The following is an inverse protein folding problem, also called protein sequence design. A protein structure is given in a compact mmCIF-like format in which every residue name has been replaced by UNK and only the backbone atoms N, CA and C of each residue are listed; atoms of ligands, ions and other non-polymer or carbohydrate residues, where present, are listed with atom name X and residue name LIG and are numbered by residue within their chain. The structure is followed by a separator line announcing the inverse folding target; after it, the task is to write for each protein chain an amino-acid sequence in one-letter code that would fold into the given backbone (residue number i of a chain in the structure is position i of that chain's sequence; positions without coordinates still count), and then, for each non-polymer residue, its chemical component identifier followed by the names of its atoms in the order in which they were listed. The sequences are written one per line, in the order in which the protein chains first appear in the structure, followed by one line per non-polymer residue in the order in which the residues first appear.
data_IF_100870824731
#
_entry.id   IF_100870824731
#
_cell.length_a   1.000
_cell.length_b   1.000
_cell.length_c   1.000
_cell.angle_alpha   90.00
_cell.angle_beta   90.00
_cell.angle_gamma   90.00
#
_symmetry.space_group_name_H-M   'P 1'
#
loop_
_entity.id
_entity.type
_entity.pdbx_description
1 polymer ?
#
# COMPACT_ATOMS: atom_id res chain seq x y z
N UNK A 1 7.48 -0.39 -25.04
CA UNK A 1 7.28 -1.46 -24.56
C UNK A 1 8.15 -2.74 -25.80
N UNK A 2 9.20 -2.85 -24.72
CA UNK A 2 10.08 -3.78 -25.68
C UNK A 2 10.22 -5.32 -24.99
N UNK A 3 10.16 -6.55 -26.17
CA UNK A 3 10.24 -8.10 -25.97
C UNK A 3 11.44 -8.26 -26.11
N UNK A 4 12.35 -8.83 -25.41
CA UNK A 4 13.55 -10.16 -25.66
C UNK A 4 13.54 -11.30 -24.96
N UNK A 5 12.94 -12.33 -26.00
CA UNK A 5 12.55 -13.32 -25.68
C UNK A 5 11.62 -13.71 -24.35
N UNK A 6 11.66 -14.05 -23.19
CA UNK A 6 11.23 -14.21 -22.05
C UNK A 6 11.08 -12.64 -21.38
N UNK A 7 12.11 -12.00 -21.61
CA UNK A 7 11.79 -10.73 -20.52
C UNK A 7 11.49 -9.62 -21.30
N UNK A 8 9.91 -8.98 -21.17
CA UNK A 8 8.96 -8.14 -21.03
C UNK A 8 9.71 -6.71 -20.52
N UNK A 9 10.09 -5.66 -20.88
CA UNK A 9 9.93 -4.20 -20.58
C UNK A 9 9.04 -3.34 -21.26
N UNK A 10 8.87 -2.79 -19.83
CA UNK A 10 7.93 -1.62 -19.98
C UNK A 10 8.01 -0.20 -19.38
N UNK A 11 8.32 0.57 -20.21
CA UNK A 11 9.31 2.09 -19.80
C UNK A 11 7.70 3.18 -19.66
N UNK A 12 7.45 4.10 -19.08
CA UNK A 12 6.74 5.34 -18.88
C UNK A 12 8.03 6.36 -18.94
N UNK A 13 7.54 7.46 -19.77
CA UNK A 13 8.70 9.05 -19.58
C UNK A 13 8.13 9.62 -19.42
N UNK A 14 7.88 10.74 -18.94
CA UNK A 14 7.36 12.06 -18.58
C UNK A 14 7.81 12.92 -17.21
N UNK A 15 7.07 13.87 -16.87
CA UNK A 15 7.05 14.67 -15.75
C UNK A 15 6.63 13.38 -14.42
N UNK A 16 7.16 13.26 -13.25
CA UNK A 16 7.06 12.34 -12.08
C UNK A 16 5.25 12.49 -12.12
N UNK A 17 4.62 13.36 -11.72
CA UNK A 17 3.52 13.48 -11.48
C UNK A 17 2.21 12.58 -12.60
N UNK A 18 2.53 13.08 -13.47
CA UNK A 18 1.86 11.86 -14.21
C UNK A 18 2.26 10.74 -14.41
N UNK A 19 3.83 9.89 -14.39
CA UNK A 19 4.48 8.64 -15.02
C UNK A 19 3.88 7.98 -13.36
N UNK A 20 4.10 8.41 -12.43
CA UNK A 20 3.98 8.13 -10.77
C UNK A 20 2.73 7.32 -10.86
N UNK A 21 1.14 7.44 -11.72
CA UNK A 21 -0.22 7.03 -11.92
C UNK A 21 -0.16 6.03 -12.39
N UNK A 22 0.90 5.64 -13.39
CA UNK A 22 0.83 4.23 -14.08
C UNK A 22 1.36 2.85 -13.69
N UNK A 23 2.15 3.09 -12.62
CA UNK A 23 2.83 1.86 -12.29
C UNK A 23 1.71 1.10 -11.86
N UNK A 24 0.41 1.46 -11.42
CA UNK A 24 -0.53 0.34 -10.75
C UNK A 24 -1.66 -0.37 -11.78
N UNK A 25 -1.90 0.49 -12.59
CA UNK A 25 -2.68 0.06 -13.94
C UNK A 25 -2.11 -1.18 -15.23
N UNK A 26 -0.77 -0.34 -15.10
CA UNK A 26 0.19 -1.24 -15.72
C UNK A 26 0.99 -2.45 -15.60
N UNK A 27 1.05 -2.99 -14.18
CA UNK A 27 1.09 -3.68 -13.02
C UNK A 27 0.02 -4.92 -13.16
N UNK A 28 -1.35 -4.60 -13.72
CA UNK A 28 -2.42 -4.53 -13.20
C UNK A 28 -2.92 -5.39 -14.24
N UNK A 29 -2.38 -4.69 -15.07
CA UNK A 29 -2.21 -5.17 -16.79
C UNK A 29 -1.70 -6.50 -17.59
N UNK A 30 -0.10 -6.19 -16.86
CA UNK A 30 0.69 -7.28 -17.27
C UNK A 30 0.32 -8.60 -16.39
N UNK A 31 0.03 -8.37 -15.32
CA UNK A 31 -0.78 -9.62 -14.43
C UNK A 31 -1.74 -10.45 -15.15
N UNK A 32 -2.70 -9.60 -15.47
CA UNK A 32 -3.90 -10.38 -16.20
C UNK A 32 -3.84 -11.18 -17.44
N UNK A 33 -3.05 -10.11 -18.19
CA UNK A 33 -2.18 -10.92 -19.62
C UNK A 33 -1.72 -12.01 -19.30
N UNK A 34 -0.53 -12.00 -18.44
CA UNK A 34 0.34 -13.26 -18.04
C UNK A 34 -0.37 -14.36 -17.80
N UNK A 35 -1.69 -14.23 -16.60
CA UNK A 35 -2.64 -15.40 -16.48
C UNK A 35 -3.33 -16.23 -17.80
N UNK A 36 -3.80 -14.66 -18.57
CA UNK A 36 -4.45 -15.77 -20.08
C UNK A 36 -3.55 -16.18 -20.64
N UNK A 37 -2.64 -15.36 -21.24
CA UNK A 37 -1.33 -16.28 -22.05
C UNK A 37 -0.76 -17.32 -21.70
N UNK A 38 -0.82 -17.51 -20.38
CA UNK A 38 -0.04 -18.61 -19.88
C UNK A 38 -1.61 -19.27 -19.61
N UNK A 39 -2.51 -19.72 -19.78
CA UNK A 39 -3.58 -20.16 -19.68
C UNK A 39 -3.73 -20.51 -18.09
N UNK A 40 -3.47 -19.97 -17.24
CA UNK A 40 -3.67 -20.26 -15.94
C UNK A 40 -5.14 -19.87 -15.46
N UNK A 41 -5.79 -20.95 -15.20
CA UNK A 41 -7.07 -21.02 -14.98
C UNK A 41 -7.57 -20.27 -13.76
N UNK A 42 -8.81 -19.28 -13.69
CA UNK A 42 -9.02 -18.79 -12.65
C UNK A 42 -9.75 -19.60 -11.68
N UNK A 43 -10.10 -19.54 -10.31
CA UNK A 43 -10.69 -19.98 -9.56
C UNK A 43 -11.67 -20.21 -9.52
N UNK A 44 -13.05 -21.09 -9.51
CA UNK A 44 -14.36 -20.63 -9.38
C UNK A 44 -14.75 -19.45 -8.17
N UNK A 45 -15.81 -18.50 -8.38
CA UNK A 45 -16.84 -17.75 -8.06
C UNK A 45 -16.54 -17.80 -6.17
N UNK A 46 -17.44 -19.21 -6.51
CA UNK A 46 -17.00 -19.53 -5.12
C UNK A 46 -16.52 -20.30 -4.23
N UNK A 47 -15.35 -20.46 -4.93
CA UNK A 47 -13.67 -20.84 -3.98
C UNK A 47 -13.55 -19.43 -3.34
N UNK A 48 -13.44 -18.32 -4.69
CA UNK A 48 -12.65 -16.95 -3.83
C UNK A 48 -13.29 -16.34 -3.17
N UNK A 49 -15.06 -16.38 -3.15
CA UNK A 49 -15.81 -16.10 -1.88
C UNK A 49 -15.46 -16.42 -0.74
N UNK A 50 -15.00 -18.03 -0.96
CA UNK A 50 -15.22 -18.66 0.25
C UNK A 50 -13.50 -18.19 0.59
N UNK A 51 -12.37 -18.57 0.13
CA UNK A 51 -10.92 -17.74 0.96
C UNK A 51 -11.43 -16.36 1.47
N UNK A 52 -12.14 -15.38 0.45
CA UNK A 52 -11.73 -13.97 1.30
C UNK A 52 -13.24 -14.28 2.74
N UNK A 53 -14.36 -15.13 2.70
CA UNK A 53 -14.89 -15.28 4.19
C UNK A 53 -14.22 -15.89 5.09
N UNK A 54 -12.98 -16.51 4.73
CA UNK A 54 -12.34 -17.17 5.88
C UNK A 54 -11.06 -16.52 6.30
N UNK A 55 -10.88 -15.55 5.28
CA UNK A 55 -9.82 -13.86 5.55
C UNK A 55 -10.31 -13.55 6.62
N UNK A 56 -11.66 -12.78 6.27
CA UNK A 56 -12.98 -12.15 7.23
C UNK A 56 -13.10 -12.69 8.53
N UNK A 57 -13.21 -14.09 8.46
CA UNK A 57 -12.95 -15.14 10.08
C UNK A 57 -12.28 -14.80 10.84
N UNK A 58 -11.24 -14.92 10.45
CA UNK A 58 -9.45 -14.84 10.89
C UNK A 58 -9.40 -13.69 11.44
N UNK A 59 -9.61 -12.59 10.57
CA UNK A 59 -9.14 -11.01 11.23
C UNK A 59 -10.01 -10.94 12.07
N UNK A 60 -11.26 -11.42 12.27
CA UNK A 60 -12.51 -10.94 12.93
C UNK A 60 -11.49 -11.28 14.30
N UNK A 61 -11.73 -12.61 14.73
CA UNK A 61 -11.46 -13.30 15.77
C UNK A 61 -9.89 -12.62 16.09
N UNK A 62 -9.32 -11.64 15.58
CA UNK A 62 -8.04 -11.73 15.68
C UNK A 62 -8.19 -9.75 16.39
N UNK A 63 -9.46 -9.43 16.28
CA UNK A 63 -10.00 -7.98 16.43
C UNK A 63 -9.05 -7.38 15.30
N UNK A 64 -8.44 -7.22 14.19
CA UNK A 64 -7.63 -6.97 12.99
C UNK A 64 -8.34 -5.99 12.16
N UNK A 65 -8.38 -5.05 12.05
CA UNK A 65 -8.73 -4.14 11.04
C UNK A 65 -7.83 -4.00 9.84
N UNK A 66 -8.33 -4.46 8.85
CA UNK A 66 -7.93 -4.17 7.66
C UNK A 66 -8.25 -3.71 6.03
N UNK A 67 -7.73 -3.16 5.26
CA UNK A 67 -7.98 -2.62 3.86
C UNK A 67 -7.67 -3.62 2.88
N UNK A 68 -7.87 -2.96 2.00
CA UNK A 68 -7.85 -4.28 0.37
C UNK A 68 -7.08 -3.38 -0.57
N UNK A 69 -5.51 -3.71 -0.82
CA UNK A 69 -4.47 -3.46 -2.00
C UNK A 69 -3.74 -4.70 -2.88
N UNK A 70 -4.63 -5.17 -2.85
CA UNK A 70 -4.54 -6.44 -4.09
C UNK A 70 -4.28 -5.64 -5.89
N UNK A 71 -5.13 -4.74 -5.78
CA UNK A 71 -5.29 -3.94 -7.26
C UNK A 71 -4.15 -4.78 -8.15
N UNK A 72 -2.77 -4.31 -7.93
CA UNK A 72 -1.51 -4.08 -8.89
C UNK A 72 -0.96 -5.81 -8.95
N UNK A 73 -1.59 -6.94 -7.93
CA UNK A 73 -1.03 -8.77 -8.62
C UNK A 73 -2.51 -9.34 -8.78
N UNK A 74 -3.58 -8.73 -8.83
CA UNK A 74 -4.43 -9.10 -9.54
C UNK A 74 -4.77 -10.06 -10.03
N UNK A 75 -5.01 -11.21 -9.84
CA UNK A 75 -5.22 -12.54 -11.38
C UNK A 75 -6.20 -11.28 -12.64
N UNK A 76 -7.22 -11.19 -12.13
CA UNK A 76 -7.93 -10.44 -12.83
C UNK A 76 -8.82 -8.88 -12.85
N UNK A 77 -9.23 -7.86 -13.25
CA UNK A 77 -10.23 -7.21 -13.45
C UNK A 77 -12.07 -7.75 -12.16
N UNK A 78 -12.13 -9.00 -12.89
CA UNK A 78 -13.46 -9.76 -12.30
C UNK A 78 -12.87 -10.34 -11.06
N UNK A 79 -12.11 -10.83 -10.87
CA UNK A 79 -11.62 -11.49 -9.82
C UNK A 79 -11.72 -10.39 -8.45
N UNK A 80 -10.80 -9.48 -8.80
CA UNK A 80 -10.49 -8.19 -8.15
C UNK A 80 -11.60 -7.66 -7.50
N UNK A 81 -12.64 -7.87 -8.53
CA UNK A 81 -14.04 -6.68 -8.65
C UNK A 81 -14.74 -7.46 -7.42
N UNK A 82 -14.80 -9.07 -7.47
CA UNK A 82 -15.30 -10.19 -6.67
C UNK A 82 -15.00 -9.92 -5.07
N UNK A 83 -13.79 -10.02 -5.35
CA UNK A 83 -12.94 -9.93 -3.68
C UNK A 83 -13.37 -8.59 -3.07
N UNK A 84 -13.38 -7.39 -4.10
CA UNK A 84 -13.41 -6.16 -2.64
C UNK A 84 -15.11 -6.08 -2.64
N UNK A 85 -16.38 -6.12 -3.66
CA UNK A 85 -18.00 -6.85 -3.31
C UNK A 85 -17.84 -7.87 -1.78
N UNK A 86 -17.34 -9.04 -1.95
CA UNK A 86 -17.31 -9.82 -0.88
C UNK A 86 -17.03 -9.12 0.13
N UNK A 87 -15.60 -8.36 0.20
CA UNK A 87 -15.04 -8.07 1.48
C UNK A 87 -16.20 -6.63 1.91
N UNK A 88 -16.93 -6.03 0.95
CA UNK A 88 -17.65 -4.64 1.50
C UNK A 88 -19.23 -5.36 1.73
N UNK A 89 -19.46 -6.56 1.60
CA UNK A 89 -20.68 -7.11 2.42
C UNK A 89 -20.66 -7.90 3.09
N UNK A 90 -19.47 -9.02 3.51
CA UNK A 90 -18.85 -9.66 4.59
C UNK A 90 -18.24 -8.96 5.29
N UNK A 91 -17.76 -7.76 5.33
CA UNK A 91 -16.27 -7.96 5.92
C UNK A 91 -16.56 -6.79 7.47
N UNK A 92 -17.95 -6.13 7.24
CA UNK A 92 -18.50 -5.41 8.58
C UNK A 92 -17.13 -4.67 8.89
N UNK A 93 -17.13 -4.11 10.50
CA UNK A 93 -16.28 -3.16 10.99
C UNK A 93 -14.82 -3.34 10.71
N UNK A 94 -13.97 -4.92 10.25
CA UNK A 94 -13.13 -5.30 10.12
C UNK A 94 -12.36 -4.92 8.80
N UNK A 95 -13.40 -4.25 7.43
CA UNK A 95 -12.79 -4.08 6.15
C UNK A 95 -13.05 -2.33 6.56
N UNK A 96 -12.36 -1.30 6.78
CA UNK A 96 -12.10 -0.42 5.99
C UNK A 96 -11.69 0.26 5.27
N UNK A 97 -12.02 -0.33 3.99
CA UNK A 97 -11.55 0.52 2.88
C UNK A 97 -10.73 -0.22 1.52
N UNK A 98 -10.89 0.11 0.34
CA UNK A 98 -9.76 -0.17 -0.62
C UNK A 98 -9.23 0.64 -1.26
N UNK A 99 -7.94 0.37 -1.52
CA UNK A 99 -6.72 1.05 -2.51
C UNK A 99 -7.30 1.62 -4.12
N UNK A 100 -8.02 0.53 -4.17
CA UNK A 100 -8.35 1.33 -5.92
C UNK A 100 -9.65 2.34 -5.40
N UNK A 101 -9.66 2.85 -6.38
CA UNK A 101 -10.07 4.16 -5.77
C UNK A 101 -11.73 3.81 -6.69
N UNK A 102 -11.73 3.64 -7.95
CA UNK A 102 -12.76 2.72 -9.10
C UNK A 102 -13.70 1.64 -8.24
N UNK A 103 -13.16 0.86 -7.47
CA UNK A 103 -13.58 0.18 -6.86
C UNK A 103 -14.35 0.43 -5.21
N UNK A 104 -13.72 1.51 -4.77
CA UNK A 104 -13.83 2.21 -3.56
C UNK A 104 -15.38 3.64 -3.98
N UNK A 105 -15.23 3.89 -4.68
CA UNK A 105 -16.38 4.72 -5.53
C UNK A 105 -17.37 3.57 -6.37
N UNK A 106 -17.24 2.63 -6.81
CA UNK A 106 -17.98 1.50 -7.06
C UNK A 106 -19.26 0.59 -5.70
N UNK A 107 -18.46 0.57 -4.77
CA UNK A 107 -18.79 -0.09 -3.55
C UNK A 107 -19.57 0.55 -2.60
N UNK A 108 -19.05 1.90 -2.45
CA UNK A 108 -19.50 3.13 -1.49
C UNK A 108 -18.42 2.58 -0.25
N UNK A 109 -16.87 2.52 -0.37
CA UNK A 109 -16.50 2.01 0.50
C UNK A 109 -15.34 3.28 0.66
N UNK A 110 -14.44 3.45 1.47
CA UNK A 110 -13.46 4.08 2.23
C UNK A 110 -12.24 3.90 0.76
N UNK A 111 -12.00 5.08 0.15
CA UNK A 111 -10.68 4.89 -0.58
C UNK A 111 -9.46 5.00 0.61
N UNK A 112 -8.42 4.27 0.61
CA UNK A 112 -7.34 3.96 1.61
C UNK A 112 -6.20 4.03 0.67
N UNK A 113 -4.59 4.64 1.23
CA UNK A 113 -3.61 5.13 0.13
C UNK A 113 -2.70 5.41 1.97
N UNK A 114 -1.28 5.35 1.30
CA UNK A 114 -0.20 5.46 2.28
C UNK A 114 0.71 6.34 1.28
N UNK A 115 1.83 6.63 1.62
CA UNK A 115 2.74 6.78 1.31
C UNK A 115 3.53 6.06 -0.05
N UNK A 116 4.06 6.74 -0.74
CA UNK A 116 4.72 5.89 -2.28
C UNK A 116 6.14 5.96 -1.29
N UNK A 117 6.75 5.12 -1.86
CA UNK A 117 8.04 4.90 -2.00
C UNK A 117 9.18 6.52 -2.90
N UNK A 118 8.36 6.36 -4.07
CA UNK A 118 8.71 7.87 -5.00
C UNK A 118 8.67 8.96 -4.49
N UNK A 119 7.72 9.29 -3.44
CA UNK A 119 7.68 10.59 -2.90
C UNK A 119 9.10 10.57 -1.90
N UNK A 120 9.64 9.69 -0.91
CA UNK A 120 10.77 10.13 -0.61
C UNK A 120 11.94 10.12 -1.68
N UNK A 121 12.31 9.71 -2.18
CA UNK A 121 12.69 9.35 -3.25
C UNK A 121 12.77 10.72 -4.33
N UNK A 122 11.72 11.17 -4.71
CA UNK A 122 12.12 12.64 -5.08
C UNK A 122 12.45 13.64 -4.13
N UNK A 123 12.18 13.65 -3.20
CA UNK A 123 12.87 14.34 -1.97
C UNK A 123 14.22 14.00 -2.09
N UNK A 124 14.76 12.70 -2.18
CA UNK A 124 16.05 12.57 -1.83
C UNK A 124 16.68 12.69 -3.12
N UNK A 125 16.25 13.08 -4.54
CA UNK A 125 16.29 13.37 -5.87
C UNK A 125 16.54 15.16 -5.49
N UNK A 126 15.95 15.59 -4.95
CA UNK A 126 15.84 17.77 -4.96
C UNK A 126 16.55 17.92 -3.64
N UNK A 127 16.73 17.26 -2.40
CA UNK A 127 16.97 17.74 -1.20
C UNK A 127 18.59 16.98 -0.96
N UNK A 128 19.16 15.90 -1.70
CA UNK A 128 19.85 14.66 -0.95
C UNK A 128 19.11 13.37 -0.29
N UNK A 129 19.89 12.72 0.09
CA UNK A 129 18.94 11.30 0.72
C UNK A 129 19.23 11.47 2.27
N UNK A 130 20.12 12.44 2.78
CA UNK A 130 20.29 12.52 4.41
C UNK A 130 18.75 13.77 4.30
N UNK A 131 18.36 14.33 3.82
CA UNK A 131 17.12 15.40 4.09
C UNK A 131 15.64 14.65 3.70
N UNK A 132 15.82 13.32 2.85
CA UNK A 132 14.66 12.54 2.25
C UNK A 132 13.32 12.75 3.21
N UNK A 133 13.30 12.04 3.70
CA UNK A 133 12.65 11.57 4.82
C UNK A 133 12.34 12.74 5.75
N UNK A 134 12.93 13.59 6.38
CA UNK A 134 12.48 15.02 7.07
C UNK A 134 12.12 15.19 6.30
N UNK A 135 12.69 16.43 5.44
CA UNK A 135 11.65 17.35 4.42
C UNK A 135 10.42 16.68 3.18
N UNK A 136 10.66 15.04 3.32
CA UNK A 136 9.14 14.80 2.63
C UNK A 136 8.13 14.36 3.58
N UNK A 137 8.36 14.68 4.63
CA UNK A 137 7.46 14.19 5.97
C UNK A 137 6.77 15.24 6.64
N UNK A 138 8.12 16.74 6.81
CA UNK A 138 7.23 18.38 6.62
C UNK A 138 6.60 18.53 5.52
N UNK A 139 6.56 18.59 4.10
CA UNK A 139 5.96 18.99 2.70
C UNK A 139 4.16 17.85 3.03
N UNK A 140 4.43 16.77 3.76
CA UNK A 140 3.41 15.60 3.58
C UNK A 140 2.48 16.45 4.51
N UNK A 141 3.16 16.74 5.36
CA UNK A 141 2.30 18.00 6.84
C UNK A 141 1.80 19.07 6.26
N UNK A 142 2.35 19.65 5.54
CA UNK A 142 2.15 20.80 5.11
C UNK A 142 1.04 21.01 4.00
N UNK A 143 0.99 19.91 3.31
CA UNK A 143 -0.41 19.99 2.33
C UNK A 143 -1.81 19.13 3.36
N UNK A 144 -1.37 18.19 3.64
CA UNK A 144 -2.89 17.27 4.54
C UNK A 144 -2.88 18.11 5.93
N UNK A 145 -2.10 18.76 6.57
CA UNK A 145 -2.17 19.51 8.06
C UNK A 145 -2.99 18.39 9.18
N UNK A 146 -3.34 17.90 9.30
CA UNK A 146 -3.88 16.94 10.03
C UNK A 146 -4.58 15.60 9.92
N UNK A 147 -4.83 15.29 8.65
CA UNK A 147 -5.03 13.98 7.66
C UNK A 147 -3.82 13.10 7.33
N UNK A 148 -2.87 12.87 8.14
CA UNK A 148 -2.19 12.53 7.69
C UNK A 148 -1.66 11.01 7.11
N UNK A 149 -2.45 10.12 7.67
CA UNK A 149 -2.51 8.28 7.54
C UNK A 149 -1.24 7.84 8.27
N UNK A 150 -0.83 7.21 7.06
CA UNK A 150 0.10 6.21 7.77
C UNK A 150 1.67 6.47 7.08
N UNK A 151 2.63 6.64 7.63
CA UNK A 151 4.21 6.67 7.47
C UNK A 151 4.82 5.65 7.32
N UNK A 152 5.33 6.21 5.70
CA UNK A 152 6.19 4.39 5.16
C UNK A 152 7.14 4.83 5.42
N UNK A 153 8.15 3.89 6.02
CA UNK A 153 9.54 3.82 6.84
C UNK A 153 10.63 3.62 6.19
N UNK A 154 10.58 2.49 5.24
CA UNK A 154 11.96 1.75 4.66
C UNK A 154 12.23 2.40 3.46
N UNK A 155 11.62 3.33 2.78
CA UNK A 155 12.69 3.72 1.56
C UNK A 155 14.14 3.60 1.64
N UNK A 156 14.64 4.05 3.05
CA UNK A 156 16.18 4.17 3.32
C UNK A 156 16.67 3.85 4.63
N UNK A 157 15.52 2.47 4.99
CA UNK A 157 15.79 1.76 6.09
C UNK A 157 14.23 2.39 7.13
N UNK A 158 14.14 1.26 8.23
CA UNK A 158 13.83 1.82 9.00
C UNK A 158 14.41 2.41 9.95
N UNK A 159 15.58 2.16 10.41
CA UNK A 159 16.69 2.92 11.26
C UNK A 159 16.55 4.32 11.04
N UNK A 160 17.10 4.36 9.35
CA UNK A 160 17.46 6.41 8.93
C UNK A 160 15.72 6.81 9.21
N UNK A 161 14.67 6.39 9.06
CA UNK A 161 13.50 6.72 8.98
C UNK A 161 13.48 7.05 10.66
N UNK A 162 13.41 6.16 11.48
CA UNK A 162 13.27 6.70 13.14
C UNK A 162 14.39 7.49 13.36
N UNK A 163 15.66 7.92 13.07
CA UNK A 163 16.16 8.58 13.63
C UNK A 163 15.86 10.39 13.13
N UNK A 164 14.77 10.07 12.27
CA UNK A 164 14.21 11.32 11.53
C UNK A 164 12.48 11.89 11.99
N UNK A 165 12.01 10.37 11.63
CA UNK A 165 10.52 10.06 12.50
C UNK A 165 10.24 10.56 14.49
N UNK A 166 10.68 12.15 14.80
CA UNK A 166 10.86 12.74 15.93
C UNK A 166 8.71 13.08 16.65
N UNK A 167 9.02 12.95 17.60
CA UNK A 167 7.49 13.35 18.48
C UNK A 167 6.56 13.69 17.88
N UNK A 168 7.00 15.32 17.27
CA UNK A 168 5.93 16.01 16.02
C UNK A 168 5.44 14.64 14.92
N UNK A 169 5.84 14.11 14.81
CA UNK A 169 5.39 13.38 13.74
C UNK A 169 5.06 11.92 14.29
N UNK A 170 5.15 11.49 14.98
CA UNK A 170 4.53 10.50 15.77
C UNK A 170 3.33 10.79 16.27
N UNK A 171 3.13 11.76 16.61
CA UNK A 171 1.91 12.66 17.44
C UNK A 171 0.65 12.74 15.85
N UNK A 172 1.30 13.72 14.84
CA UNK A 172 0.98 13.87 13.87
C UNK A 172 0.14 12.79 12.46
N UNK A 173 0.94 11.76 12.59
CA UNK A 173 0.66 10.16 11.88
C UNK A 173 0.16 9.23 12.81
N UNK A 174 -1.00 9.05 11.85
CA UNK A 174 -2.11 7.57 12.62
C UNK A 174 -1.16 6.70 13.04
N UNK A 175 0.22 6.51 12.55
CA UNK A 175 1.02 5.17 12.42
C UNK A 175 2.06 4.53 11.41
N UNK A 176 3.00 4.32 12.03
CA UNK A 176 4.30 3.52 10.64
C UNK A 176 3.63 2.17 9.78
N UNK A 177 4.25 2.23 8.39
CA UNK A 177 4.03 1.48 7.32
C UNK A 177 5.44 0.07 7.51
N UNK A 178 4.91 -1.28 7.82
CA UNK A 178 5.90 -2.17 7.23
C UNK A 178 6.00 -2.53 6.21
N UNK A 179 6.69 -2.43 5.18
CA UNK A 179 6.70 -2.99 3.89
C UNK A 179 7.42 -3.85 3.25
N UNK A 180 8.55 -3.80 3.94
CA UNK A 180 9.63 -5.31 3.91
C UNK A 180 10.10 -5.64 4.66
N UNK A 181 11.01 -6.49 4.88
CA UNK A 181 11.53 -7.58 6.16
C UNK A 181 10.63 -8.20 6.92
N UNK A 182 11.77 -8.60 8.05
CA UNK A 182 10.78 -9.42 9.52
C UNK A 182 9.48 -8.43 10.13
N UNK A 183 8.48 -8.83 9.49
CA UNK A 183 7.36 -7.72 10.59
C UNK A 183 7.55 -8.05 12.36
N UNK A 184 7.75 -9.01 12.86
CA UNK A 184 8.28 -8.90 13.94
C UNK A 184 9.29 -7.83 14.60
N UNK A 185 10.03 -7.98 13.71
CA UNK A 185 11.55 -7.27 14.02
C UNK A 185 10.99 -5.77 14.00
N UNK A 186 10.18 -5.86 12.98
CA UNK A 186 9.63 -4.21 12.67
C UNK A 186 8.89 -3.53 14.10
N UNK A 187 7.99 -4.58 14.45
CA UNK A 187 6.90 -4.10 15.56
C UNK A 187 8.10 -3.72 16.77
N UNK A 188 8.96 -4.81 17.22
CA UNK A 188 9.58 -4.44 18.48
C UNK A 188 10.87 -3.02 18.09
N UNK A 189 11.31 -2.23 17.01
CA UNK A 189 11.95 -1.28 16.77
C UNK A 189 10.78 -0.38 16.98
N UNK A 190 9.43 -0.53 16.26
CA UNK A 190 8.53 0.53 16.35
C UNK A 190 7.99 0.95 18.14
N UNK A 191 8.14 -0.07 18.95
CA UNK A 191 7.82 0.14 20.18
C UNK A 191 8.99 0.35 20.86
N UNK A 192 9.95 0.21 20.70
CA UNK A 192 11.18 0.40 21.17
C UNK A 192 11.43 2.51 21.15
N UNK A 193 10.84 2.12 19.20
CA UNK A 193 10.97 4.08 18.82
C UNK A 193 9.97 5.15 19.34
N UNK A 194 8.77 4.48 19.76
CA UNK A 194 7.16 5.29 20.65
C UNK A 194 7.67 5.24 22.23
N UNK A 195 8.77 4.21 22.77
CA UNK A 195 8.89 4.35 24.28
C UNK A 195 9.50 4.96 23.84
N UNK A 196 10.79 5.54 23.07
CA UNK A 196 11.99 6.44 23.23
C UNK A 196 11.57 8.18 23.21
N UNK A 197 10.54 7.62 22.53
CA UNK A 197 9.55 9.62 22.39
C UNK A 197 8.82 10.01 23.17
N UNK A 198 8.57 8.52 24.37
CA UNK A 198 7.53 8.99 25.71
C UNK A 198 6.09 8.68 25.25
N UNK A 199 5.98 8.24 24.19
CA UNK A 199 4.43 7.71 23.83
C UNK A 199 4.26 6.42 24.16
N UNK A 200 3.28 5.89 24.65
CA UNK A 200 2.71 4.37 25.10
C UNK A 200 1.48 4.20 24.32
#
# INVERSE_FOLDING_TARGET
IEQNGTELKVSTEGFWYRTILWEVPIMALICELFYQETNQTRQEDEMVIQTVEDKISKYRNLNIVFAEFGTRRRHSFNVHDLVVRTLKEKGGGSFIGARNVHSAMRYKTRPIGTHAHEWFMFHAAKYGYKMANSVGLEHWTDVYRGDLGIALTDTYTTEVFFEQFDKKFAKLFDGVRHDSGDPLEFGDKTIAHYQKLGIN
#
